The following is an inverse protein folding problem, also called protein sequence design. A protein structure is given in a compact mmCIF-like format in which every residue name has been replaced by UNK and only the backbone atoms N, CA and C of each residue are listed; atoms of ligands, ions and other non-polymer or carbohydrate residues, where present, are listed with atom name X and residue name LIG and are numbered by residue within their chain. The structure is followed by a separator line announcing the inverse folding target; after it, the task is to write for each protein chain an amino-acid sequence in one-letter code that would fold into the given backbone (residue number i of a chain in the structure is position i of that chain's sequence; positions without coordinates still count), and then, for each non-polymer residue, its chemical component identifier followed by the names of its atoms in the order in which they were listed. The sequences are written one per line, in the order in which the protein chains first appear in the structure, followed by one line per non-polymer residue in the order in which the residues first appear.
data_IF_872845385124
#
_entry.id   IF_872845385124
#
_cell.length_a   1.000
_cell.length_b   1.000
_cell.length_c   1.000
_cell.angle_alpha   90.00
_cell.angle_beta   90.00
_cell.angle_gamma   90.00
#
_symmetry.space_group_name_H-M   'P 1'
#
loop_
_entity.id
_entity.type
_entity.pdbx_description
1 polymer ?
#
# COMPACT_ATOMS: atom_id res chain seq x y z
N UNK A 1 4.54 -13.89 20.45
CA UNK A 1 5.92 -13.27 19.43
C UNK A 1 6.13 -14.55 18.58
N UNK A 2 6.75 -14.05 17.39
CA UNK A 2 6.75 -15.42 16.32
C UNK A 2 8.47 -15.39 16.68
N UNK A 3 8.77 -16.14 16.99
CA UNK A 3 10.51 -16.84 17.36
C UNK A 3 11.01 -16.98 16.10
N UNK A 4 10.55 -17.52 14.88
CA UNK A 4 11.76 -18.04 13.84
C UNK A 4 10.60 -17.57 12.35
N UNK A 5 10.17 -16.19 11.91
CA UNK A 5 9.90 -15.68 10.88
C UNK A 5 10.94 -15.39 10.00
N UNK A 6 10.45 -16.50 8.83
CA UNK A 6 10.95 -16.41 7.27
C UNK A 6 10.34 -15.61 6.80
N UNK A 7 11.16 -14.09 6.26
CA UNK A 7 10.49 -12.92 5.56
C UNK A 7 10.08 -13.57 4.49
N UNK A 8 8.83 -13.41 3.84
CA UNK A 8 7.92 -14.12 2.97
C UNK A 8 7.05 -12.91 2.37
N UNK A 9 6.81 -12.80 1.02
CA UNK A 9 6.12 -12.23 0.26
C UNK A 9 5.53 -12.84 -0.80
N UNK A 10 4.07 -13.22 -0.86
CA UNK A 10 3.16 -13.36 -2.12
C UNK A 10 2.86 -12.40 -2.91
N UNK A 11 3.78 -12.10 -4.01
CA UNK A 11 4.11 -11.41 -5.26
C UNK A 11 3.29 -11.54 -6.10
N UNK A 12 2.94 -10.11 -6.70
CA UNK A 12 1.77 -10.11 -7.88
C UNK A 12 2.34 -9.20 -8.71
N UNK A 13 2.44 -9.70 -10.34
CA UNK A 13 2.71 -8.80 -11.00
C UNK A 13 1.41 -8.49 -12.10
N UNK A 14 1.23 -7.36 -12.09
CA UNK A 14 -0.10 -7.25 -13.38
C UNK A 14 0.55 -6.71 -14.73
N UNK A 15 0.48 -7.59 -15.92
CA UNK A 15 0.95 -7.16 -16.97
C UNK A 15 -0.04 -6.67 -18.16
N UNK A 16 0.45 -5.90 -18.56
CA UNK A 16 -0.51 -5.05 -19.59
C UNK A 16 0.02 -5.15 -21.38
N UNK A 17 -0.57 -5.16 -21.94
CA UNK A 17 -0.60 -4.65 -23.55
C UNK A 17 0.42 -3.58 -24.23
N UNK A 18 1.03 -2.32 -23.08
CA UNK A 18 1.79 -1.23 -23.24
C UNK A 18 3.20 -1.97 -24.38
N UNK A 19 3.57 -1.09 -25.14
CA UNK A 19 4.35 -1.44 -25.83
C UNK A 19 5.67 -1.43 -24.94
N UNK A 20 5.69 -0.42 -24.45
CA UNK A 20 6.88 -0.88 -23.30
C UNK A 20 6.95 -1.54 -22.06
N UNK A 21 6.24 -2.44 -22.47
CA UNK A 21 5.93 -3.55 -20.71
C UNK A 21 6.05 -3.12 -19.55
N UNK A 22 5.40 -2.25 -19.68
CA UNK A 22 5.18 -1.38 -18.28
C UNK A 22 3.87 -2.56 -17.66
N UNK A 23 4.10 -2.70 -16.27
CA UNK A 23 3.83 -3.52 -15.13
C UNK A 23 3.57 -2.98 -14.19
N UNK A 24 2.03 -3.78 -13.26
CA UNK A 24 2.19 -3.33 -11.98
C UNK A 24 2.09 -4.05 -10.80
N UNK A 25 3.59 -3.94 -9.95
CA UNK A 25 3.92 -4.34 -9.05
C UNK A 25 3.46 -4.71 -7.60
N UNK A 26 2.94 -5.53 -6.69
CA UNK A 26 2.21 -5.82 -5.29
C UNK A 26 2.41 -6.69 -4.67
N UNK A 27 2.66 -6.85 -3.36
CA UNK A 27 3.30 -7.57 -3.29
C UNK A 27 2.49 -7.75 -1.55
N UNK A 28 2.07 -8.91 -0.69
CA UNK A 28 1.83 -8.98 0.92
C UNK A 28 2.56 -9.33 1.41
N UNK A 29 2.96 -9.18 3.10
CA UNK A 29 3.99 -9.65 3.39
C UNK A 29 3.74 -11.00 4.23
N UNK A 30 4.06 -11.40 4.35
CA UNK A 30 3.84 -13.26 5.45
C UNK A 30 5.26 -13.32 5.96
N UNK A 31 5.32 -14.38 6.86
CA UNK A 31 6.56 -14.83 7.45
C UNK A 31 6.67 -16.23 7.60
N UNK A 32 6.44 -16.80 6.42
CA UNK A 32 7.49 -18.58 6.19
C UNK A 32 6.06 -19.16 4.99
N UNK A 33 5.50 -20.19 5.91
CA UNK A 33 4.54 -20.97 6.28
C UNK A 33 2.65 -20.43 5.90
N UNK A 34 2.21 -20.63 4.86
CA UNK A 34 0.91 -19.99 4.59
C UNK A 34 1.16 -19.14 3.78
N UNK A 35 2.56 -18.55 3.40
CA UNK A 35 2.16 -17.75 1.82
C UNK A 35 1.30 -17.90 1.12
N UNK A 36 1.62 -19.37 0.93
CA UNK A 36 0.83 -19.92 -0.25
C UNK A 36 -0.53 -20.12 -0.45
N UNK A 37 -1.54 -20.11 1.12
CA UNK A 37 -2.67 -19.37 0.89
C UNK A 37 -2.56 -17.73 0.50
N UNK A 38 -1.89 -17.02 0.59
CA UNK A 38 -2.26 -15.20 -0.12
C UNK A 38 -1.93 -15.82 -1.72
N UNK A 39 -1.23 -16.44 -2.05
CA UNK A 39 -0.84 -16.63 -3.47
C UNK A 39 -1.83 -17.25 -3.91
N UNK A 40 -2.31 -18.44 -3.21
CA UNK A 40 -3.59 -18.83 -4.11
C UNK A 40 -4.91 -17.97 -4.02
N UNK A 41 -5.36 -16.92 -3.08
CA UNK A 41 -6.17 -16.32 -2.59
C UNK A 41 -5.80 -15.11 -3.93
N UNK A 42 -4.94 -14.39 -4.03
CA UNK A 42 -4.54 -13.94 -5.07
C UNK A 42 -5.00 -14.19 -6.26
N UNK A 43 -4.40 -15.45 -6.92
CA UNK A 43 -5.16 -15.96 -8.23
C UNK A 43 -6.47 -16.00 -8.12
N UNK A 44 -7.15 -16.18 -7.32
CA UNK A 44 -8.70 -16.47 -7.43
C UNK A 44 -9.72 -15.09 -7.42
N UNK A 45 -8.47 -14.12 -6.69
CA UNK A 45 -9.30 -12.93 -6.52
C UNK A 45 -8.57 -12.11 -8.33
N UNK A 46 -7.45 -12.70 -8.55
CA UNK A 46 -7.30 -11.94 -10.19
C UNK A 46 -7.91 -11.85 -11.50
N UNK A 47 -9.64 -12.67 -11.03
CA UNK A 47 -10.62 -12.38 -11.85
C UNK A 47 -11.35 -11.35 -12.02
N UNK A 48 -11.00 -10.62 -10.79
CA UNK A 48 -11.70 -8.68 -10.79
C UNK A 48 -10.43 -7.61 -11.46
N UNK A 49 -9.73 -8.31 -11.87
CA UNK A 49 -8.36 -7.87 -12.64
C UNK A 49 -8.15 -7.42 -14.02
N UNK A 50 -8.18 -8.86 -14.00
CA UNK A 50 -8.12 -10.08 -15.71
C UNK A 50 -9.08 -8.68 -16.87
N UNK A 51 -8.65 -8.26 -17.69
CA UNK A 51 -9.63 -7.52 -18.78
C UNK A 51 -10.41 -6.31 -18.69
N UNK A 52 -9.58 -5.81 -17.46
CA UNK A 52 -9.60 -4.05 -17.03
C UNK A 52 -8.31 -3.44 -17.88
N UNK A 53 -9.07 -1.96 -18.30
CA UNK A 53 -7.92 -1.11 -18.99
C UNK A 53 -7.46 -1.00 -17.53
N UNK A 54 -6.51 -0.04 -17.50
CA UNK A 54 -5.28 0.70 -16.79
C UNK A 54 -6.58 2.22 -16.54
N UNK A 55 -7.59 2.67 -17.43
CA UNK A 55 -7.76 3.75 -17.33
C UNK A 55 -9.10 3.59 -16.84
N UNK A 56 -9.90 2.90 -16.92
CA UNK A 56 -11.22 2.30 -16.14
C UNK A 56 -10.94 2.37 -15.25
N UNK A 57 -9.99 1.61 -14.02
CA UNK A 57 -9.40 1.35 -13.28
C UNK A 57 -8.98 2.51 -12.34
N UNK A 58 -7.91 3.37 -12.46
CA UNK A 58 -7.90 4.73 -12.07
C UNK A 58 -8.80 5.77 -12.43
N UNK A 59 -9.39 5.89 -13.22
CA UNK A 59 -10.74 6.71 -13.23
C UNK A 59 -11.68 6.54 -12.13
N UNK A 60 -11.74 5.38 -11.39
CA UNK A 60 -12.90 5.00 -10.48
C UNK A 60 -12.27 3.72 -9.48
N UNK A 61 -10.86 4.27 -8.80
CA UNK A 61 -9.99 3.18 -7.84
C UNK A 61 -10.86 2.63 -6.44
N UNK A 62 -11.85 3.46 -6.03
CA UNK A 62 -13.00 2.95 -4.74
C UNK A 62 -13.87 1.76 -5.40
N UNK A 63 -14.36 2.07 -6.72
CA UNK A 63 -14.85 0.89 -7.87
C UNK A 63 -14.34 -0.14 -8.13
N UNK A 64 -12.74 0.20 -8.31
CA UNK A 64 -12.06 -1.27 -8.76
C UNK A 64 -11.98 -2.03 -6.54
N UNK A 65 -11.23 -0.90 -5.87
CA UNK A 65 -11.58 -1.74 -4.88
C UNK A 65 -12.85 -2.37 -4.08
N UNK A 66 -14.12 -1.62 -4.26
CA UNK A 66 -15.71 -2.60 -4.41
C UNK A 66 -15.72 -3.86 -5.07
N UNK A 67 -15.25 -3.70 -6.29
CA UNK A 67 -15.30 -5.07 -7.17
C UNK A 67 -14.47 -6.26 -6.50
N UNK A 68 -13.87 -6.08 -5.70
CA UNK A 68 -12.68 -6.88 -5.29
C UNK A 68 -13.12 -7.32 -3.79
N UNK A 69 -13.48 -6.05 -2.91
CA UNK A 69 -13.87 -6.86 -1.43
C UNK A 69 -15.37 -6.79 -1.72
N UNK A 70 -15.82 -6.49 -2.84
CA UNK A 70 -17.79 -6.58 -2.55
C UNK A 70 -17.96 -8.29 -3.30
N UNK A 71 -17.22 -9.00 -3.40
CA UNK A 71 -17.27 -10.47 -3.74
C UNK A 71 -17.87 -10.95 -2.45
N UNK A 72 -19.45 -11.30 -2.25
CA UNK A 72 -20.00 -11.82 -1.43
C UNK A 72 -19.05 -13.07 -0.81
N UNK A 73 -19.16 -13.73 -1.81
CA UNK A 73 -18.42 -15.04 -1.74
C UNK A 73 -17.31 -15.02 -0.81
N UNK A 74 -15.82 -14.63 -1.29
CA UNK A 74 -14.70 -13.85 -1.20
C UNK A 74 -14.89 -13.05 0.12
N UNK A 75 -15.95 -12.25 0.26
CA UNK A 75 -15.94 -11.27 1.67
C UNK A 75 -16.54 -12.06 2.62
N UNK A 76 -17.42 -13.37 2.44
CA UNK A 76 -17.86 -14.19 3.80
C UNK A 76 -16.33 -15.07 4.43
N UNK A 77 -15.10 -15.14 3.93
CA UNK A 77 -13.92 -15.18 3.75
C UNK A 77 -13.04 -14.05 4.88
N UNK A 78 -13.67 -13.08 5.06
CA UNK A 78 -13.18 -11.98 6.04
C UNK A 78 -14.09 -11.31 7.08
N UNK A 79 -14.88 -10.36 7.11
CA UNK A 79 -14.69 -9.38 5.76
C UNK A 79 -13.22 -8.89 5.77
N UNK A 80 -12.86 -8.14 4.76
CA UNK A 80 -11.66 -7.11 5.34
C UNK A 80 -10.74 -7.34 5.98
N UNK A 81 -10.39 -8.65 6.17
CA UNK A 81 -9.13 -8.51 7.21
C UNK A 81 -8.22 -10.12 6.61
N UNK A 82 -7.62 -10.57 7.25
CA UNK A 82 -7.15 -11.80 7.26
C UNK A 82 -6.08 -12.19 5.89
N UNK A 83 -6.21 -13.65 5.30
CA UNK A 83 -5.44 -13.61 4.12
C UNK A 83 -6.28 -13.14 3.04
N UNK A 84 -7.69 -13.56 2.68
CA UNK A 84 -8.34 -12.53 1.31
C UNK A 84 -7.94 -10.86 1.51
N UNK A 85 -8.38 -10.49 2.34
CA UNK A 85 -7.46 -8.89 2.67
C UNK A 85 -6.55 -8.79 2.15
N UNK A 86 -5.20 -9.62 2.55
CA UNK A 86 -4.07 -9.30 2.19
C UNK A 86 -3.76 -9.84 0.46
N UNK A 87 -4.46 -10.48 0.02
CA UNK A 87 -4.43 -11.01 -1.08
C UNK A 87 -5.07 -9.63 -2.20
N UNK A 88 -6.51 -8.71 -1.37
CA UNK A 88 -6.90 -8.14 -2.11
C UNK A 88 -5.60 -6.53 -2.24
N UNK A 89 -4.53 -6.42 -0.88
CA UNK A 89 -3.70 -5.60 -0.62
C UNK A 89 -3.04 -5.90 -1.82
N UNK A 90 -2.25 -7.07 -2.32
CA UNK A 90 -1.12 -7.06 -3.04
C UNK A 90 -1.65 -6.69 -4.63
N UNK A 91 -2.98 -6.77 -4.86
CA UNK A 91 -3.87 -6.41 -6.29
C UNK A 91 -3.58 -4.82 -6.33
N UNK A 92 -4.45 -4.22 -5.51
CA UNK A 92 -4.54 -3.09 -5.45
C UNK A 92 -3.53 -2.07 -5.24
N UNK A 93 -2.42 -2.26 -4.21
CA UNK A 93 -1.06 -1.59 -4.75
C UNK A 93 -0.22 -1.97 -6.16
N UNK A 94 -0.80 -3.17 -6.33
CA UNK A 94 0.07 -3.22 -7.79
C UNK A 94 -0.68 -2.33 -9.09
N UNK A 95 -2.36 -1.98 -8.51
CA UNK A 95 -2.74 -0.98 -9.59
C UNK A 95 -2.74 0.31 -9.71
N UNK A 96 -2.06 0.59 -8.52
CA UNK A 96 -1.66 1.97 -7.61
C UNK A 96 -0.35 2.00 -8.23
N UNK A 97 0.73 0.95 -8.23
CA UNK A 97 1.97 1.22 -8.49
C UNK A 97 2.28 1.16 -10.42
N UNK A 98 1.33 0.31 -10.92
CA UNK A 98 0.55 0.45 -12.61
C UNK A 98 0.21 2.05 -13.13
N UNK A 99 -0.65 2.29 -12.10
CA UNK A 99 -1.12 3.75 -12.37
C UNK A 99 -0.14 5.03 -12.61
N UNK A 100 0.70 4.94 -11.40
CA UNK A 100 1.78 5.78 -11.24
C UNK A 100 3.06 5.62 -12.58
N UNK A 101 3.54 4.25 -12.61
CA UNK A 101 4.41 4.00 -13.85
C UNK A 101 3.63 4.45 -14.95
N UNK A 102 2.47 4.48 -15.80
CA UNK A 102 1.88 5.04 -16.85
C UNK A 102 2.10 6.31 -16.64
N UNK A 103 1.35 7.09 -15.21
CA UNK A 103 1.81 8.34 -15.09
C UNK A 103 3.72 9.35 -15.29
N UNK A 104 3.99 8.21 -15.42
CA UNK A 104 5.13 8.33 -15.05
C UNK A 104 6.02 8.81 -13.66
N UNK A 105 5.13 8.62 -12.67
CA UNK A 105 5.62 9.32 -10.91
C UNK A 105 5.47 7.83 -10.37
N UNK A 106 6.78 8.38 -9.60
CA UNK A 106 6.61 8.06 -7.82
C UNK A 106 5.43 7.73 -7.03
N UNK A 107 4.80 6.72 -6.78
CA UNK A 107 3.42 7.08 -6.13
C UNK A 107 2.85 7.87 -5.27
N UNK A 108 3.87 8.53 -4.14
CA UNK A 108 3.67 9.65 -3.81
C UNK A 108 3.30 10.86 -4.12
N UNK A 109 4.38 11.02 -5.47
CA UNK A 109 3.92 12.09 -6.72
C UNK A 109 2.50 12.02 -7.13
N UNK A 110 1.88 11.43 -7.44
CA UNK A 110 0.94 10.94 -8.23
C UNK A 110 -0.10 11.38 -6.94
N UNK A 111 -0.36 10.80 -6.07
CA UNK A 111 -1.37 11.35 -4.86
C UNK A 111 -1.34 12.58 -4.16
N UNK A 112 -0.01 13.48 -4.15
CA UNK A 112 0.12 14.66 -4.12
C UNK A 112 -0.31 15.54 -5.18
N UNK A 113 -0.42 15.20 -6.66
CA UNK A 113 -0.55 15.58 -7.57
C UNK A 113 -2.22 15.80 -7.55
N UNK A 114 -2.65 14.94 -6.78
CA UNK A 114 -4.37 14.75 -6.76
C UNK A 114 -4.94 16.39 -6.74
N UNK A 115 -6.51 16.58 -7.14
CA UNK A 115 -7.13 17.63 -6.57
C UNK A 115 -7.56 16.60 -4.87
N UNK A 116 -8.38 17.47 -4.23
CA UNK A 116 -8.84 17.06 -2.90
C UNK A 116 -10.17 16.03 -3.44
N UNK A 117 -10.85 16.42 -4.36
CA UNK A 117 -11.80 15.43 -4.87
C UNK A 117 -11.30 14.41 -5.56
N UNK A 118 -10.16 14.29 -6.12
CA UNK A 118 -9.91 13.16 -7.03
C UNK A 118 -9.69 12.17 -5.71
N UNK A 119 -8.58 12.64 -4.63
CA UNK A 119 -8.00 11.75 -3.87
C UNK A 119 -9.28 11.22 -2.76
N UNK A 120 -9.85 12.10 -2.49
CA UNK A 120 -11.04 11.71 -1.21
C UNK A 120 -11.93 10.66 -2.51
N UNK A 121 -12.47 10.61 -4.28
CA UNK A 121 -13.30 9.99 -4.89
C UNK A 121 -12.07 8.40 -4.75
N UNK A 122 -11.04 8.79 -4.55
CA UNK A 122 -10.16 6.87 -4.31
C UNK A 122 -10.44 5.87 -3.11
N UNK A 123 -11.38 6.46 -2.20
CA UNK A 123 -11.65 5.73 -0.79
C UNK A 123 -13.23 5.33 -1.06
N UNK A 124 -13.30 4.12 -0.23
CA UNK A 124 -14.28 3.35 -0.23
C UNK A 124 -14.98 3.80 1.37
N UNK A 125 -16.02 4.85 1.66
CA UNK A 125 -16.25 5.29 2.49
C UNK A 125 -17.40 5.13 3.68
N UNK A 126 -17.78 3.22 3.07
CA UNK A 126 -19.01 2.72 3.46
C UNK A 126 -18.16 2.14 5.04
N UNK A 127 -18.92 2.66 6.27
CA UNK A 127 -18.34 2.15 7.86
C UNK A 127 -17.46 3.15 7.93
N UNK A 128 -17.31 4.13 7.06
CA UNK A 128 -16.50 5.66 7.88
C UNK A 128 -17.32 6.69 7.78
N UNK A 129 -18.16 7.09 7.00
CA UNK A 129 -19.01 8.05 7.07
C UNK A 129 -19.08 8.61 8.43
N UNK A 130 -19.91 7.95 9.31
CA UNK A 130 -19.98 8.62 11.08
C UNK A 130 -18.77 9.26 11.74
N UNK A 131 -17.75 8.47 11.25
CA UNK A 131 -16.37 9.14 11.98
C UNK A 131 -15.96 10.42 11.38
N UNK A 132 -15.91 10.32 9.69
CA UNK A 132 -15.31 11.31 8.78
C UNK A 132 -16.56 11.13 6.99
N UNK A 133 -16.75 11.61 7.25
CA UNK A 133 -17.79 11.58 5.61
C UNK A 133 -16.40 12.42 4.78
N UNK A 134 -17.06 12.08 3.32
CA UNK A 134 -16.71 12.50 2.28
C UNK A 134 -16.07 14.25 2.24
N UNK A 135 -17.34 15.32 2.34
CA UNK A 135 -17.00 16.64 2.25
C UNK A 135 -15.98 16.98 3.68
N UNK A 136 -15.87 16.65 5.04
CA UNK A 136 -14.82 16.67 5.57
C UNK A 136 -13.74 16.42 5.29
N UNK A 137 -13.64 15.06 4.72
CA UNK A 137 -12.07 15.08 4.53
C UNK A 137 -11.42 15.89 3.04
N UNK A 138 -12.34 16.20 2.44
CA UNK A 138 -12.17 17.16 0.87
C UNK A 138 -11.54 18.51 1.99
N UNK A 139 -12.65 19.10 2.97
CA UNK A 139 -12.51 20.23 3.57
C UNK A 139 -10.98 20.10 4.37
N UNK A 140 -10.34 18.59 4.98
CA UNK A 140 -8.78 18.78 5.47
C UNK A 140 -7.78 18.52 4.55
N UNK A 141 -7.96 18.06 3.30
CA UNK A 141 -7.23 18.27 1.99
C UNK A 141 -6.73 19.72 1.59
N UNK A 142 -8.17 20.19 1.32
CA UNK A 142 -8.74 21.37 1.24
C UNK A 142 -7.52 22.49 1.76
N UNK A 143 -7.94 22.53 3.26
CA UNK A 143 -6.86 23.28 4.08
C UNK A 143 -5.30 23.48 4.50
N UNK A 144 -5.08 22.19 3.69
CA UNK A 144 -3.90 21.43 3.39
C UNK A 144 -2.77 22.33 2.32
N UNK A 145 -4.08 22.25 1.38
CA UNK A 145 -3.44 22.78 -0.21
C UNK A 145 -2.29 23.89 -0.33
N UNK A 146 -2.55 24.78 0.52
CA UNK A 146 -1.68 26.30 0.03
C UNK A 146 -0.48 25.82 0.49
N UNK A 147 0.10 24.87 1.36
CA UNK A 147 1.37 24.61 2.04
C UNK A 147 1.61 23.32 1.51
N UNK A 148 0.89 23.08 0.22
CA UNK A 148 1.60 21.35 -0.58
C UNK A 148 2.67 21.89 -1.16
N UNK A 149 3.39 23.13 -1.77
CA UNK A 149 4.81 23.19 -2.73
C UNK A 149 5.51 23.20 -2.10
N UNK A 150 5.96 24.18 -0.80
CA UNK A 150 6.48 24.12 0.10
C UNK A 150 6.90 22.81 0.98
N UNK A 151 5.90 21.83 1.25
CA UNK A 151 6.30 20.43 2.05
C UNK A 151 6.91 19.60 1.36
N UNK A 152 6.52 19.52 -0.39
CA UNK A 152 7.57 18.80 -1.17
C UNK A 152 8.96 19.26 -1.18
N UNK A 153 9.09 20.47 -1.75
CA UNK A 153 10.53 20.84 -1.41
C UNK A 153 11.08 20.77 -0.02
N UNK A 154 10.65 20.93 0.56
CA UNK A 154 10.95 20.26 2.21
C UNK A 154 11.71 19.11 1.72
N UNK A 155 10.69 17.86 1.68
CA UNK A 155 10.11 16.70 1.51
C UNK A 155 11.85 16.08 0.40
N UNK A 156 12.14 16.70 -0.76
CA UNK A 156 12.88 16.77 -1.87
C UNK A 156 13.94 16.64 -0.84
N UNK A 157 14.44 18.27 -0.31
CA UNK A 157 15.34 18.23 0.36
C UNK A 157 15.77 17.70 1.47
N UNK A 158 15.41 17.35 2.48
CA UNK A 158 15.23 16.93 3.96
C UNK A 158 14.80 15.71 3.91
N UNK A 159 13.81 14.70 3.39
CA UNK A 159 13.48 13.31 3.62
C UNK A 159 12.25 13.13 4.50
N UNK A 160 12.31 12.30 5.01
CA UNK A 160 11.28 11.63 5.71
C UNK A 160 12.29 11.08 6.82
N UNK A 161 12.31 11.62 8.59
CA UNK A 161 12.63 11.35 9.55
C UNK A 161 12.66 9.71 9.85
N UNK A 162 13.54 8.71 10.10
CA UNK A 162 13.43 7.25 10.22
C UNK A 162 13.47 6.74 11.21
N UNK A 163 13.11 5.79 11.85
CA UNK A 163 13.49 5.43 13.02
C UNK A 163 14.05 3.06 12.41
N UNK A 164 14.86 2.86 13.54
CA UNK A 164 14.89 1.32 13.70
C UNK A 164 14.43 0.53 14.23
N UNK A 165 14.42 -0.57 14.09
CA UNK A 165 13.87 -1.91 15.08
C UNK A 165 15.06 -2.98 14.35
N UNK A 166 16.09 -2.82 13.95
CA UNK A 166 16.95 -4.06 13.90
C UNK A 166 17.83 -4.29 15.19
N UNK A 167 17.75 -3.16 15.89
CA UNK A 167 18.68 -3.86 16.92
C UNK A 167 17.73 -4.47 18.05
N UNK A 168 16.25 -4.53 17.87
CA UNK A 168 15.75 -5.17 19.28
C UNK A 168 15.15 -6.37 18.60
N UNK A 169 15.51 -7.57 18.14
CA UNK A 169 14.97 -8.51 17.80
C UNK A 169 15.08 -9.51 19.08
N UNK A 170 14.04 -10.03 19.84
CA UNK A 170 13.87 -10.54 21.04
C UNK A 170 15.19 -11.83 21.03
N UNK A 171 15.20 -12.76 20.07
CA UNK A 171 16.21 -13.65 19.82
C UNK A 171 17.43 -13.57 19.92
N UNK A 172 17.97 -12.04 19.56
CA UNK A 172 19.02 -11.69 19.73
C UNK A 172 20.06 -11.89 21.43
N UNK A 173 20.90 -12.17 21.58
CA UNK A 173 22.11 -11.95 22.83
C UNK A 173 22.20 -10.20 23.10
N UNK A 174 22.28 -9.95 24.48
CA UNK A 174 22.01 -8.61 25.02
C UNK A 174 23.30 -7.85 24.80
N UNK A 175 24.52 -8.20 24.17
CA UNK A 175 25.85 -8.18 23.41
C UNK A 175 25.49 -7.26 21.73
N UNK A 176 24.75 -8.23 21.59
CA UNK A 176 24.08 -7.85 19.87
C UNK A 176 23.20 -6.94 20.00
N UNK A 177 22.46 -6.52 21.01
CA UNK A 177 21.29 -5.46 21.17
C UNK A 177 22.33 -4.17 21.32
N UNK A 178 22.95 -4.30 22.15
CA UNK A 178 23.79 -3.02 22.59
C UNK A 178 24.93 -2.79 21.44
N UNK A 179 25.53 -3.99 20.57
CA UNK A 179 26.39 -3.67 19.45
C UNK A 179 25.32 -2.79 17.98
N UNK A 180 24.23 -3.60 18.24
CA UNK A 180 23.35 -2.97 17.23
C UNK A 180 22.52 -1.35 17.05
N UNK A 181 22.53 -1.43 18.41
CA UNK A 181 22.24 0.03 18.83
C UNK A 181 22.64 1.04 18.82
N UNK A 182 23.71 1.06 19.29
CA UNK A 182 25.53 1.74 19.55
C UNK A 182 25.35 2.58 17.63
N UNK A 183 25.03 1.23 16.38
CA UNK A 183 25.92 0.97 15.25
C UNK A 183 24.36 2.15 14.49
N UNK A 184 23.20 1.83 15.11
CA UNK A 184 22.09 2.36 15.08
C UNK A 184 22.05 4.03 15.22
N UNK A 185 22.76 4.53 16.65
CA UNK A 185 22.82 6.01 16.57
C UNK A 185 24.42 6.43 15.72
N UNK A 186 25.37 5.72 15.69
CA UNK A 186 26.27 5.99 14.76
C UNK A 186 25.99 6.50 13.31
N UNK A 187 25.26 5.37 12.65
CA UNK A 187 23.93 5.59 11.36
C UNK A 187 23.03 6.84 11.07
N UNK A 188 22.87 7.96 12.23
CA UNK A 188 22.23 8.93 12.38
C UNK A 188 20.57 8.76 12.77
N UNK A 189 20.14 7.25 13.42
CA UNK A 189 19.04 7.43 13.99
C UNK A 189 18.96 7.96 15.28
N UNK A 190 17.37 8.32 15.41
CA UNK A 190 17.25 8.86 16.62
C UNK A 190 16.06 8.93 17.62
N UNK A 191 15.79 7.61 16.84
CA UNK A 191 15.24 6.66 17.34
C UNK A 191 14.54 5.49 16.95
#
# INVERSE_FOLDING_TARGET
MNRDPDYSAAYVVLETDHPDGIAGHGLTFTTGRGTELCVEAIRLLSEHVVGRTVEDTAADMAGFWRSIVGDSQMRWLGPEKGVVHLATAALVNAAWDLYAKIEGKPLWKLLVDMTPEQLVACIDFRYIEDALSQSEAIELLQRAAASRPAREDEMLRDGYPAYTTSAGWLGYPDEKITALARQAMEAGFRH
#
